data_IF_998084075939
#
_entry.id   IF_998084075939
#
_cell.length_a   1.000
_cell.length_b   1.000
_cell.length_c   1.000
_cell.angle_alpha   90.00
_cell.angle_beta   90.00
_cell.angle_gamma   90.00
#
_symmetry.space_group_name_H-M   'P 1'
#
loop_
_entity.id
_entity.type
_entity.pdbx_description
1 polymer ?
#
# COMPACT_ATOMS: atom_id res chain seq x y z
N UNK A 1 3.60 -2.07 5.51
CA UNK A 1 3.94 -1.14 5.07
C UNK A 1 3.42 -1.11 3.38
N UNK A 2 2.36 0.27 2.83
CA UNK A 2 1.73 0.35 2.19
C UNK A 2 2.43 1.07 0.91
N UNK A 3 2.55 0.47 0.10
CA UNK A 3 3.53 1.06 -1.02
C UNK A 3 2.20 1.47 -2.38
N UNK A 4 2.95 2.64 -2.91
CA UNK A 4 2.21 3.15 -4.33
C UNK A 4 2.54 2.58 -5.60
N UNK A 5 1.58 2.20 -6.17
CA UNK A 5 2.23 1.28 -7.46
C UNK A 5 1.39 2.50 -8.63
N UNK A 6 1.77 1.80 -9.69
CA UNK A 6 1.52 2.44 -10.95
C UNK A 6 2.20 1.78 -11.53
N UNK A 7 1.36 1.45 -13.07
CA UNK A 7 1.48 0.65 -14.64
C UNK A 7 3.00 0.87 -14.79
N UNK A 8 4.03 -0.41 -15.16
CA UNK A 8 5.36 -0.57 -15.26
C UNK A 8 5.69 0.43 -16.13
N UNK A 9 5.07 0.98 -17.39
CA UNK A 9 5.32 1.60 -18.88
C UNK A 9 5.00 3.04 -18.52
N UNK A 10 4.52 3.39 -16.78
CA UNK A 10 4.39 4.71 -16.87
C UNK A 10 6.20 5.49 -16.58
N UNK A 11 6.09 6.46 -17.14
CA UNK A 11 7.03 7.27 -16.89
C UNK A 11 7.50 7.56 -15.17
N UNK A 12 6.35 8.06 -14.46
CA UNK A 12 6.45 8.41 -13.10
C UNK A 12 7.24 7.39 -11.90
N UNK A 13 8.35 7.83 -11.29
CA UNK A 13 8.96 6.86 -10.70
C UNK A 13 9.08 7.61 -9.21
N UNK A 14 8.84 8.89 -9.17
CA UNK A 14 8.88 9.17 -7.51
C UNK A 14 7.53 10.32 -7.70
N UNK A 15 7.15 9.96 -6.12
CA UNK A 15 5.98 11.41 -6.13
C UNK A 15 6.07 11.34 -4.07
N UNK A 16 6.03 12.55 -4.14
CA UNK A 16 6.14 13.26 -2.79
C UNK A 16 4.62 12.98 -2.06
N UNK A 17 4.51 13.20 -0.78
CA UNK A 17 3.98 13.16 -0.15
C UNK A 17 2.43 13.83 -0.54
N UNK A 18 2.86 15.35 -0.85
CA UNK A 18 1.37 15.94 -1.17
C UNK A 18 1.24 15.69 -2.69
N UNK A 19 1.47 14.96 -3.38
CA UNK A 19 1.13 14.88 -4.84
C UNK A 19 0.47 13.49 -4.27
N UNK A 20 0.90 12.74 -3.74
CA UNK A 20 0.23 11.54 -3.24
C UNK A 20 -1.39 11.64 -2.63
N UNK A 21 -1.21 12.47 -1.82
CA UNK A 21 -2.39 13.34 -1.41
C UNK A 21 -3.60 13.67 -2.12
N UNK A 22 -2.47 14.47 -3.03
CA UNK A 22 -3.59 14.97 -3.75
C UNK A 22 -4.55 14.23 -4.88
N UNK A 23 -3.14 13.50 -5.22
CA UNK A 23 -3.78 12.64 -6.41
C UNK A 23 -5.39 11.52 -6.10
N UNK A 24 -4.79 11.13 -4.52
CA UNK A 24 -5.54 10.15 -4.35
C UNK A 24 -7.16 10.91 -3.29
N UNK A 25 -7.21 12.14 -3.50
CA UNK A 25 -8.10 13.27 -3.06
C UNK A 25 -8.67 13.73 -4.19
N UNK A 26 -8.48 13.17 -5.27
CA UNK A 26 -8.73 14.14 -6.66
C UNK A 26 -8.77 15.21 -6.97
N UNK A 27 -7.62 16.01 -6.53
CA UNK A 27 -7.06 17.09 -6.70
C UNK A 27 -6.38 17.36 -8.03
N UNK A 28 -5.58 16.14 -7.86
CA UNK A 28 -4.87 16.05 -9.06
C UNK A 28 -5.00 15.01 -9.98
N UNK A 29 -5.57 15.08 -11.41
CA UNK A 29 -6.70 14.49 -12.34
C UNK A 29 -5.83 14.03 -13.93
N UNK A 30 -4.95 14.73 -13.58
CA UNK A 30 -3.82 14.23 -15.14
C UNK A 30 -2.76 14.34 -14.64
N UNK A 31 -1.83 13.38 -15.15
CA UNK A 31 -0.10 12.49 -15.29
C UNK A 31 0.58 13.88 -15.69
N UNK A 32 0.00 14.66 -16.37
CA UNK A 32 0.89 16.05 -17.07
C UNK A 32 0.74 16.90 -15.63
N UNK A 33 0.12 17.23 -15.02
CA UNK A 33 0.44 18.03 -13.77
C UNK A 33 1.64 17.68 -12.60
N UNK A 34 1.74 16.36 -13.18
CA UNK A 34 3.27 15.90 -11.87
C UNK A 34 4.54 15.38 -12.89
N UNK A 35 4.55 15.92 -14.37
CA UNK A 35 5.56 15.50 -14.87
C UNK A 35 5.46 14.32 -15.88
N UNK A 36 4.12 13.42 -15.90
CA UNK A 36 4.08 12.81 -16.27
C UNK A 36 3.62 12.89 -17.95
N UNK A 37 3.45 11.58 -18.76
CA UNK A 37 2.66 11.62 -20.10
C UNK A 37 0.80 12.57 -20.04
N UNK A 38 0.39 13.02 -21.03
CA UNK A 38 -1.01 13.52 -20.10
C UNK A 38 -1.97 11.94 -20.56
N UNK A 39 -2.74 12.20 -19.67
CA UNK A 39 -3.70 11.12 -19.19
C UNK A 39 -4.18 11.48 -18.01
N UNK A 40 -5.80 10.78 -18.00
CA UNK A 40 -6.26 10.56 -16.90
C UNK A 40 -5.93 10.12 -15.78
N UNK A 41 -6.05 10.56 -14.90
CA UNK A 41 -5.40 9.13 -13.46
C UNK A 41 -6.65 8.78 -13.33
N UNK A 42 -6.11 6.69 -13.07
CA UNK A 42 -7.76 5.63 -12.74
C UNK A 42 -6.64 5.72 -11.57
N UNK A 43 -8.10 5.94 -10.40
CA UNK A 43 -7.77 5.28 -9.15
C UNK A 43 -8.12 4.31 -8.51
N UNK A 44 -7.32 3.30 -8.18
CA UNK A 44 -7.38 1.67 -7.57
C UNK A 44 -7.62 1.98 -6.21
N UNK A 45 -8.30 1.71 -5.54
CA UNK A 45 -8.35 1.29 -4.01
C UNK A 45 -8.90 0.25 -3.51
N UNK A 46 -8.92 -0.01 -1.99
CA UNK A 46 -9.61 -0.79 -1.82
C UNK A 46 -11.45 -0.85 -1.23
N UNK A 47 -12.00 -1.51 -0.33
CA UNK A 47 -13.11 -1.38 -0.45
C UNK A 47 -13.70 -0.95 1.07
N UNK A 48 -14.88 0.20 0.81
CA UNK A 48 -14.83 0.86 2.42
C UNK A 48 -14.89 -0.55 3.82
N UNK A 49 -14.88 -1.52 3.53
CA UNK A 49 -14.52 -2.38 4.72
C UNK A 49 -13.07 -2.92 5.11
N UNK A 50 -12.19 -2.55 4.22
CA UNK A 50 -10.66 -2.58 4.01
C UNK A 50 -10.31 -1.90 5.28
N UNK A 51 -9.51 -2.33 5.92
CA UNK A 51 -8.45 -1.55 7.24
C UNK A 51 -7.54 -0.90 6.37
N UNK A 52 -6.82 -1.75 5.18
CA UNK A 52 -6.18 -0.96 4.53
C UNK A 52 -6.54 0.38 3.99
N UNK A 53 -8.03 0.66 3.57
CA UNK A 53 -8.67 1.59 3.04
C UNK A 53 -8.46 2.81 4.18
N UNK A 54 -9.02 2.56 5.32
CA UNK A 54 -9.15 3.19 6.19
C UNK A 54 -7.55 3.80 6.48
N UNK A 55 -6.54 2.76 7.10
CA UNK A 55 -5.44 3.13 7.13
C UNK A 55 -4.38 4.54 6.02
N UNK A 56 -5.05 3.62 5.10
CA UNK A 56 -4.45 4.63 3.28
C UNK A 56 -5.12 6.60 3.61
N UNK A 57 -6.51 5.98 4.13
CA UNK A 57 -6.89 7.44 4.33
C UNK A 57 -6.34 8.04 5.28
N UNK A 58 -6.07 7.56 6.56
CA UNK A 58 -5.15 8.29 7.36
C UNK A 58 -4.03 8.85 7.09
N UNK A 59 -3.37 7.78 6.58
CA UNK A 59 -1.74 8.12 6.50
C UNK A 59 -1.22 9.05 5.24
N UNK A 60 -2.06 8.79 3.89
CA UNK A 60 -1.44 9.49 2.72
C UNK A 60 -2.29 10.16 2.69
N UNK A 61 -3.92 10.37 2.53
CA UNK A 61 -4.84 11.69 2.64
C UNK A 61 -5.32 12.40 4.11
N UNK A 62 -4.74 12.37 4.62
CA UNK A 62 -4.99 13.47 6.10
C UNK A 62 -6.48 13.26 6.29
N UNK A 63 -7.24 12.16 6.21
CA UNK A 63 -8.34 11.75 6.87
C UNK A 63 -9.22 11.97 5.76
N UNK A 64 -9.26 12.74 4.55
CA UNK A 64 -9.74 13.33 3.65
C UNK A 64 -10.50 12.07 2.41
N UNK A 65 -11.75 12.40 2.20
CA UNK A 65 -12.18 11.05 1.06
C UNK A 65 -11.80 11.09 -0.33
N UNK A 66 -11.84 9.74 -0.59
CA UNK A 66 -12.00 9.47 -1.91
C UNK A 66 -12.31 10.15 -3.10
N UNK A 67 -12.12 10.11 -4.52
CA UNK A 67 -12.90 10.82 -5.08
C UNK A 67 -13.78 9.70 -5.70
N UNK A 68 -15.15 10.04 -6.11
CA UNK A 68 -16.27 8.96 -6.34
C UNK A 68 -15.82 8.75 -7.54
N UNK A 69 -14.91 8.74 -7.73
CA UNK A 69 -14.60 8.37 -9.50
C UNK A 69 -13.57 7.09 -9.02
N UNK A 70 -13.07 6.68 -7.81
CA UNK A 70 -12.27 5.94 -7.39
C UNK A 70 -12.70 4.48 -7.43
N UNK A 71 -11.90 3.79 -7.90
CA UNK A 71 -12.28 2.26 -8.45
C UNK A 71 -12.05 1.37 -7.04
N UNK A 72 -13.17 0.42 -6.54
CA UNK A 72 -12.96 -0.49 -5.54
C UNK A 72 -12.48 -1.98 -5.65
N UNK A 73 -11.63 -2.18 -5.09
CA UNK A 73 -11.29 -3.19 -5.29
C UNK A 73 -11.05 -4.36 -3.91
N UNK A 74 -12.04 -5.09 -3.92
CA UNK A 74 -11.65 -6.07 -2.71
C UNK A 74 -10.61 -6.57 -1.85
N UNK A 75 -9.37 -6.61 -3.06
CA UNK A 75 -8.16 -7.50 -2.51
C UNK A 75 -6.88 -6.43 -3.17
N UNK A 76 -5.81 -6.34 -2.48
CA UNK A 76 -4.04 -5.83 -2.71
C UNK A 76 -4.19 -6.68 -4.48
N UNK A 77 -4.08 -7.42 -4.32
CA UNK A 77 -3.92 -8.29 -5.18
C UNK A 77 -4.62 -8.03 -6.58
N UNK A 78 -6.39 -7.50 -6.48
CA UNK A 78 -6.92 -7.09 -7.88
C UNK A 78 -6.31 -5.85 -8.27
N UNK A 79 -6.28 -4.75 -7.34
CA UNK A 79 -5.47 -3.52 -7.33
C UNK A 79 -4.30 -3.49 -8.39
N UNK A 80 -3.47 -4.65 -7.84
CA UNK A 80 -2.21 -4.95 -8.40
C UNK A 80 -2.58 -5.41 -9.72
N UNK A 81 -3.58 -6.08 -9.90
CA UNK A 81 -3.69 -6.50 -11.41
C UNK A 81 -4.59 -5.50 -12.44
N UNK A 82 -5.23 -5.19 -11.79
CA UNK A 82 -6.30 -3.87 -12.53
C UNK A 82 -5.03 -2.64 -12.80
N UNK A 83 -4.27 -2.13 -12.25
CA UNK A 83 -2.96 -1.42 -12.47
C UNK A 83 -2.05 -1.62 -13.56
N UNK A 84 -1.98 -3.09 -13.52
CA UNK A 84 -0.98 -3.63 -14.30
C UNK A 84 -1.71 -3.53 -16.09
N UNK A 85 -2.62 -3.85 -15.97
CA UNK A 85 -3.59 -3.49 -17.50
C UNK A 85 -3.89 -2.12 -17.88
N UNK A 86 -3.63 -0.80 -17.16
CA UNK A 86 -4.14 0.33 -17.49
C UNK A 86 -3.02 1.32 -17.09
N UNK A 87 -2.33 1.56 -18.34
CA UNK A 87 -1.06 2.76 -18.21
C UNK A 87 -1.44 3.84 -17.57
N UNK A 88 -2.33 4.19 -17.02
CA UNK A 88 -2.33 5.45 -16.51
C UNK A 88 -2.97 5.42 -14.55
N UNK A 89 -3.06 3.93 -14.19
CA UNK A 89 -3.60 3.44 -13.32
C UNK A 89 -2.46 3.62 -12.32
N UNK A 90 -3.33 4.00 -10.74
CA UNK A 90 -1.91 4.27 -9.48
C UNK A 90 -3.19 3.38 -8.43
N UNK A 91 -2.31 2.74 -7.72
CA UNK A 91 -2.91 2.39 -6.48
C UNK A 91 -1.90 2.20 -5.45
N UNK A 92 -2.42 1.73 -4.11
CA UNK A 92 -1.89 1.44 -3.24
C UNK A 92 -2.35 -0.68 -2.48
N UNK A 93 -1.23 -0.67 -2.41
CA UNK A 93 -0.59 -2.42 -1.95
C UNK A 93 -0.12 -2.60 -0.83
N UNK A 94 -0.10 -3.88 0.17
CA UNK A 94 0.45 -3.92 0.79
C UNK A 94 2.19 -4.47 0.70
N UNK A 95 3.17 -4.56 0.64
CA UNK A 95 4.86 -4.41 0.11
C UNK A 95 4.47 -6.01 -0.87
N UNK A 96 3.88 -6.82 0.49
CA UNK A 96 3.85 -7.87 -0.37
C UNK A 96 3.68 -8.36 -1.66
N UNK A 97 2.41 -7.37 -2.18
CA UNK A 97 1.90 -7.48 -3.31
C UNK A 97 2.56 -6.69 -4.35
N UNK A 98 3.99 -5.61 -3.76
CA UNK A 98 4.35 -4.81 -4.70
C UNK A 98 5.05 -4.97 -5.79
N UNK A 99 5.32 -6.24 -5.98
CA UNK A 99 6.17 -7.05 -7.30
C UNK A 99 5.34 -7.62 -8.14
N UNK A 100 4.16 -7.17 -8.37
CA UNK A 100 2.78 -7.67 -8.88
C UNK A 100 3.55 -7.68 -10.63
N UNK A 101 3.78 -8.47 -11.53
CA UNK A 101 4.12 -8.31 -12.46
C UNK A 101 3.80 -7.47 -13.74
N UNK A 102 3.86 -6.62 -14.55
CA UNK A 102 3.13 -5.29 -14.90
C UNK A 102 2.97 -4.47 -14.08
N UNK A 103 3.55 -3.71 -12.85
CA UNK A 103 2.96 -2.94 -12.11
C UNK A 103 4.84 -2.84 -11.88
N UNK A 104 5.29 -1.06 -11.30
CA UNK A 104 6.16 -0.49 -10.28
C UNK A 104 6.10 0.02 -9.49
N UNK A 105 6.65 0.20 -8.45
CA UNK A 105 6.67 0.86 -7.25
C UNK A 105 7.08 2.38 -7.73
N UNK A 106 6.52 3.15 -6.59
CA UNK A 106 7.21 4.83 -6.99
C UNK A 106 7.76 4.88 -5.24
N UNK A 107 8.71 5.95 -5.15
CA UNK A 107 9.26 6.10 -4.51
C UNK A 107 8.71 7.09 -3.47
N UNK A 108 8.64 7.59 -2.16
CA UNK A 108 7.95 8.69 -1.41
C UNK A 108 8.87 9.38 -1.04
N UNK A 109 8.96 10.58 -1.57
CA UNK A 109 10.11 11.76 -0.76
C UNK A 109 11.30 11.10 -0.90
N UNK A 110 11.89 10.33 -2.32
CA UNK A 110 12.95 9.89 -2.45
C UNK A 110 12.96 8.74 -1.82
N UNK A 111 12.25 7.73 -0.59
CA UNK A 111 12.63 6.81 -0.09
C UNK A 111 12.01 5.83 -0.75
N UNK A 112 12.73 4.50 -1.05
CA UNK A 112 12.26 3.61 -1.77
C UNK A 112 11.35 2.48 -0.70
N UNK A 113 10.37 1.99 -1.35
CA UNK A 113 9.29 0.95 -0.35
C UNK A 113 10.31 -0.25 -0.57
N UNK A 114 11.11 -0.28 0.33
CA UNK A 114 11.33 -1.66 0.75
C UNK A 114 11.74 -1.90 1.78
N UNK A 115 12.02 -3.09 2.31
CA UNK A 115 12.05 -3.64 4.39
C UNK A 115 13.04 -3.04 4.88
N UNK A 116 14.28 -2.48 4.28
CA UNK A 116 15.17 -1.77 5.03
C UNK A 116 14.44 -0.57 4.92
N UNK A 117 13.88 -0.02 4.42
CA UNK A 117 13.71 1.35 4.64
C UNK A 117 12.13 1.84 5.74
N UNK A 118 11.68 0.43 5.84
CA UNK A 118 10.39 0.33 7.29
C UNK A 118 10.56 1.47 8.08
N UNK A 119 11.58 1.80 9.00
CA UNK A 119 11.25 2.65 9.93
C UNK A 119 11.44 4.47 9.69
N UNK A 120 11.75 4.42 7.85
CA UNK A 120 11.84 5.95 7.01
C UNK A 120 10.66 6.22 6.27
N UNK A 121 9.70 5.04 5.78
CA UNK A 121 9.08 4.98 4.60
C UNK A 121 7.81 5.62 5.58
N UNK A 122 7.08 6.98 4.81
CA UNK A 122 6.40 7.58 5.48
C UNK A 122 4.67 6.72 5.80
N UNK A 123 4.31 6.08 4.61
CA UNK A 123 3.15 4.59 4.58
C UNK A 123 3.60 3.71 5.11
N UNK A 124 4.48 3.47 6.19
CA UNK A 124 5.04 2.09 7.00
C UNK A 124 3.39 2.04 8.11
N UNK A 125 3.18 0.96 8.42
CA UNK A 125 2.19 0.81 9.74
C UNK A 125 2.71 0.01 10.15
N UNK A 126 2.44 -0.43 11.50
CA UNK A 126 2.73 -2.02 12.43
C UNK A 126 1.10 -2.88 11.86
N UNK A 127 1.49 -4.25 12.27
CA UNK A 127 0.13 -5.00 12.58
C UNK A 127 -0.29 -5.59 13.42
N UNK A 128 -0.94 -5.62 13.77
CA UNK A 128 -1.61 -5.99 15.94
C UNK A 128 -2.01 -7.26 15.76
N UNK A 129 -1.65 -8.15 16.65
CA UNK A 129 -2.43 -9.50 17.32
C UNK A 129 -3.30 -9.04 18.04
N UNK A 130 -4.48 -9.68 18.18
CA UNK A 130 -5.53 -8.91 19.82
C UNK A 130 -6.11 -10.06 20.34
N UNK A 131 -5.24 -10.46 21.36
CA UNK A 131 -5.58 -11.47 22.55
C UNK A 131 -6.36 -10.90 23.67
N UNK A 132 -7.20 -11.83 24.22
CA UNK A 132 -7.76 -11.42 25.62
C UNK A 132 -6.43 -11.36 26.92
N UNK A 133 -6.38 -10.88 27.73
CA UNK A 133 -6.02 -10.39 28.68
C UNK A 133 -5.41 -11.72 29.49
N UNK A 134 -6.06 -12.74 29.30
CA UNK A 134 -5.90 -14.19 29.97
C UNK A 134 -6.24 -15.09 28.56
N UNK A 135 -5.47 -15.13 27.94
CA UNK A 135 -5.62 -15.97 26.25
C UNK A 135 -5.22 -17.77 26.98
N UNK A 136 -5.80 -18.32 26.13
CA UNK A 136 -6.01 -19.88 26.42
C UNK A 136 -4.25 -20.36 26.18
N UNK A 137 -4.03 -21.70 26.87
CA UNK A 137 -2.88 -22.06 26.56
C UNK A 137 -2.36 -22.51 24.98
N UNK A 138 -3.38 -22.86 24.17
CA UNK A 138 -3.34 -22.54 22.68
C UNK A 138 -2.89 -21.06 22.31
N UNK A 139 -3.74 -20.35 22.60
CA UNK A 139 -3.73 -18.98 21.70
C UNK A 139 -2.27 -18.19 22.30
N UNK A 140 -1.77 -18.53 23.92
CA UNK A 140 -0.75 -18.19 24.21
C UNK A 140 0.73 -18.92 23.38
N UNK A 141 0.19 -20.54 23.16
CA UNK A 141 1.72 -21.16 22.38
C UNK A 141 1.75 -20.11 21.06
N UNK A 142 0.33 -19.97 20.14
CA UNK A 142 0.55 -19.69 19.40
C UNK A 142 1.16 -18.02 18.95
N UNK A 143 0.90 -17.48 19.81
CA UNK A 143 1.37 -15.87 20.24
C UNK A 143 3.22 -15.82 20.57
N UNK A 144 3.41 -17.06 20.67
CA UNK A 144 5.05 -17.20 21.54
C UNK A 144 5.67 -17.50 19.61
N UNK A 145 4.70 -18.45 19.29
CA UNK A 145 5.39 -18.92 17.82
C UNK A 145 5.16 -18.26 17.05
N UNK A 146 4.13 -17.23 17.26
CA UNK A 146 4.58 -15.60 16.06
C UNK A 146 5.73 -14.79 16.67
N UNK A 147 6.04 -14.60 17.56
CA UNK A 147 7.27 -14.54 18.13
C UNK A 147 8.65 -15.05 18.10
N UNK A 148 8.61 -16.37 17.92
CA UNK A 148 9.83 -17.12 17.56
C UNK A 148 10.46 -16.94 16.25
N UNK A 149 11.53 -17.34 16.19
CA UNK A 149 12.46 -17.35 14.98
C UNK A 149 11.95 -18.07 13.45
N UNK A 150 11.22 -19.03 13.87
CA UNK A 150 10.54 -19.37 13.01
C UNK A 150 9.52 -19.14 12.76
N UNK A 151 8.93 -18.42 13.51
CA UNK A 151 7.32 -17.71 13.35
C UNK A 151 8.00 -16.56 12.57
N UNK A 152 8.97 -15.88 12.80
CA UNK A 152 8.86 -14.68 11.93
C UNK A 152 9.98 -14.80 10.54
N UNK A 153 10.76 -15.55 10.35
CA UNK A 153 10.79 -16.52 9.43
C UNK A 153 9.71 -16.52 8.50
N UNK A 154 8.80 -17.22 8.85
CA UNK A 154 7.36 -17.24 8.15
C UNK A 154 6.98 -16.00 7.54
N UNK A 155 6.74 -15.14 8.69
CA UNK A 155 6.90 -13.45 8.80
C UNK A 155 7.40 -13.06 7.24
N UNK A 156 8.62 -13.21 7.33
CA UNK A 156 9.09 -12.61 6.23
C UNK A 156 8.82 -13.38 4.75
N UNK A 157 8.66 -14.60 4.84
CA UNK A 157 8.76 -15.39 3.79
C UNK A 157 7.27 -14.65 2.74
N UNK A 158 6.05 -14.17 4.14
CA UNK A 158 5.09 -13.90 3.48
C UNK A 158 5.13 -12.74 2.74
N UNK A 159 5.95 -11.69 2.77
CA UNK A 159 6.31 -10.85 2.47
C UNK A 159 6.11 -9.36 3.71
N UNK A 160 6.10 -9.96 4.59
CA UNK A 160 5.99 -8.89 5.86
C UNK A 160 7.21 -8.68 6.16
N UNK A 161 7.32 -7.61 7.03
CA UNK A 161 8.58 -7.28 7.80
C UNK A 161 8.64 -7.82 9.13
N UNK A 162 9.61 -8.69 9.64
CA UNK A 162 9.79 -8.90 10.87
C UNK A 162 9.77 -7.96 11.86
N UNK A 163 9.88 -8.29 13.18
CA UNK A 163 9.56 -7.46 14.03
C UNK A 163 11.08 -7.20 14.62
#
# INVERSE_FOLDING_TARGET
MLCVIVNKNSPVSSLTKAQVAKIFTGQIKDWSEIGGAPGPISIYTRNTSSGTYKDWQKLAMGGRDYPSTSLKMAGNEQIAQEVAKNKNGIGYVGLAYSKTPGTKTVTIDGVEPVAANAKKFAYARLCYLYAPDKPTAEAQAFLDFIKSSAGQAIVQKVGFIPN
#
